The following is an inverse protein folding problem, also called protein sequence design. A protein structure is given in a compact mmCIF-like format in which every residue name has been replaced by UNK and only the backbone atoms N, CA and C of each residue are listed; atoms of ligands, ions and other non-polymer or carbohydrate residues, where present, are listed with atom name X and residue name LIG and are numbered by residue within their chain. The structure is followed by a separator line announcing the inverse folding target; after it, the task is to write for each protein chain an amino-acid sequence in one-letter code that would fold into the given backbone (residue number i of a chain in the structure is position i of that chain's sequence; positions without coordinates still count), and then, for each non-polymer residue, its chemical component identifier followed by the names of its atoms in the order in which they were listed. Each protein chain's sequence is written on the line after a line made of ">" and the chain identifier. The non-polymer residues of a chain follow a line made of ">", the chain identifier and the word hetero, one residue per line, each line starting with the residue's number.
data_IF_420803100002
#
_entry.id   IF_420803100002
#
_cell.length_a   1.000
_cell.length_b   1.000
_cell.length_c   1.000
_cell.angle_alpha   90.00
_cell.angle_beta   90.00
_cell.angle_gamma   90.00
#
_symmetry.space_group_name_H-M   'P 1'
#
loop_
_entity.id
_entity.type
_entity.pdbx_description
1 polymer ?
#
# COMPACT_ATOMS: atom_id res chain seq x y z
N UNK A 1 16.18 -29.00 -18.86
CA UNK A 1 17.74 -29.62 -17.86
C UNK A 1 18.03 -28.65 -16.77
N UNK A 2 17.17 -28.86 -15.26
CA UNK A 2 17.37 -27.77 -15.04
C UNK A 2 18.35 -28.31 -13.78
N UNK A 3 19.35 -27.84 -13.98
CA UNK A 3 20.46 -27.65 -12.44
C UNK A 3 20.36 -27.32 -11.28
N UNK A 4 19.79 -28.08 -10.47
CA UNK A 4 19.55 -28.25 -9.08
C UNK A 4 20.85 -28.37 -8.10
N UNK A 5 21.13 -27.29 -7.69
CA UNK A 5 21.93 -26.28 -7.10
C UNK A 5 21.59 -26.68 -5.23
N UNK A 6 22.92 -27.79 -4.79
CA UNK A 6 21.99 -27.87 -3.62
C UNK A 6 23.37 -27.01 -2.82
N UNK A 7 23.48 -26.05 -1.71
CA UNK A 7 24.30 -25.75 -1.20
C UNK A 7 24.34 -26.11 0.81
N UNK A 8 25.21 -27.02 0.37
CA UNK A 8 25.47 -27.42 1.68
C UNK A 8 26.18 -26.21 2.79
N UNK A 9 26.00 -25.44 3.56
CA UNK A 9 26.34 -24.83 4.54
C UNK A 9 26.46 -26.01 5.70
N UNK A 10 28.15 -26.22 6.05
CA UNK A 10 28.49 -27.28 7.35
C UNK A 10 29.15 -25.98 8.55
N UNK A 11 28.60 -25.71 8.83
CA UNK A 11 28.99 -24.42 10.47
C UNK A 11 29.55 -25.49 11.95
N UNK A 12 31.01 -25.74 11.62
CA UNK A 12 31.63 -26.58 12.94
C UNK A 12 31.55 -25.65 14.11
N UNK A 13 30.89 -26.86 15.12
CA UNK A 13 31.93 -26.34 16.59
C UNK A 13 30.52 -27.06 17.06
N UNK A 14 31.01 -28.95 17.71
CA UNK A 14 30.70 -29.49 18.71
C UNK A 14 29.43 -29.38 19.48
N UNK A 15 28.15 -29.97 18.86
CA UNK A 15 27.23 -30.89 19.43
C UNK A 15 26.23 -31.26 18.49
N UNK A 16 25.88 -32.12 18.53
CA UNK A 16 24.65 -32.47 17.30
C UNK A 16 23.47 -31.93 17.27
N UNK A 17 23.38 -31.30 16.80
CA UNK A 17 21.96 -30.23 16.45
C UNK A 17 21.31 -31.02 15.02
N UNK A 18 20.40 -30.99 14.74
CA UNK A 18 19.84 -31.62 13.77
C UNK A 18 19.96 -30.92 12.53
N UNK A 19 20.65 -31.14 11.12
CA UNK A 19 21.05 -30.64 10.25
C UNK A 19 19.88 -30.25 9.49
N UNK A 20 19.82 -29.25 9.53
CA UNK A 20 18.59 -28.07 8.20
C UNK A 20 19.30 -27.84 7.17
N UNK A 21 18.82 -28.59 6.39
CA UNK A 21 18.71 -28.26 4.96
C UNK A 21 17.68 -27.33 4.15
N UNK A 22 18.53 -26.77 3.27
CA UNK A 22 17.67 -25.53 2.46
C UNK A 22 17.60 -25.72 0.58
N UNK A 23 16.58 -26.22 0.24
CA UNK A 23 16.18 -26.13 -1.08
C UNK A 23 15.53 -25.18 -1.73
N UNK A 24 16.00 -24.73 -2.89
CA UNK A 24 15.54 -23.97 -4.09
C UNK A 24 14.27 -24.55 -4.92
N UNK A 25 13.14 -24.30 -4.34
CA UNK A 25 12.04 -25.20 -6.10
C UNK A 25 11.68 -23.36 -6.12
N UNK A 26 11.16 -23.39 -7.78
CA UNK A 26 10.82 -22.24 -8.48
C UNK A 26 11.20 -21.01 -7.70
N UNK A 27 12.17 -20.67 -6.85
CA UNK A 27 12.52 -19.29 -6.67
C UNK A 27 12.19 -19.41 -4.83
N UNK A 28 11.79 -20.81 -4.05
CA UNK A 28 11.67 -20.52 -2.80
C UNK A 28 12.31 -20.80 -2.11
N UNK A 29 12.72 -20.48 -0.97
CA UNK A 29 13.98 -21.39 -0.32
C UNK A 29 12.82 -21.97 0.99
N UNK A 30 13.22 -23.43 0.94
CA UNK A 30 12.27 -24.49 2.03
C UNK A 30 13.21 -24.70 2.46
N UNK A 31 13.11 -25.10 3.90
CA UNK A 31 13.27 -25.33 5.13
C UNK A 31 12.79 -26.90 5.36
N UNK A 32 14.43 -28.15 4.88
CA UNK A 32 13.70 -29.18 5.03
C UNK A 32 14.03 -29.97 6.06
N UNK A 33 13.31 -30.62 7.29
CA UNK A 33 14.00 -31.11 8.28
C UNK A 33 13.95 -32.62 8.08
N UNK A 34 14.61 -33.22 8.37
CA UNK A 34 14.16 -34.80 8.57
C UNK A 34 16.29 -35.84 7.86
N UNK A 35 16.52 -36.78 8.78
CA UNK A 35 17.07 -37.29 9.16
C UNK A 35 17.57 -38.73 7.54
N UNK A 36 16.60 -38.59 6.20
CA UNK A 36 16.86 -38.91 5.16
C UNK A 36 16.85 -38.38 4.06
N UNK A 37 18.43 -38.18 3.20
CA UNK A 37 18.33 -37.63 1.64
C UNK A 37 17.56 -38.39 0.80
N UNK A 38 16.54 -37.90 1.01
CA UNK A 38 15.50 -37.90 -0.55
C UNK A 38 16.24 -37.77 -1.83
N UNK A 39 16.22 -38.36 -2.48
CA UNK A 39 16.68 -38.53 -3.76
C UNK A 39 14.86 -38.19 -4.49
N UNK A 40 14.94 -36.99 -4.71
CA UNK A 40 13.47 -36.69 -5.35
C UNK A 40 13.65 -36.63 -7.04
N UNK A 41 12.53 -38.16 -7.12
CA UNK A 41 11.86 -38.08 -8.27
C UNK A 41 11.11 -37.28 -8.41
N UNK A 42 10.85 -36.09 -9.54
CA UNK A 42 9.98 -35.28 -8.99
C UNK A 42 8.33 -35.64 -9.01
N UNK A 43 8.12 -36.59 -8.81
CA UNK A 43 6.50 -36.97 -9.29
C UNK A 43 5.39 -36.96 -7.85
N UNK A 44 6.09 -37.10 -6.69
CA UNK A 44 5.43 -37.68 -5.41
C UNK A 44 5.99 -36.52 -3.94
N UNK A 45 5.84 -35.42 -4.36
CA UNK A 45 5.47 -34.59 -3.46
C UNK A 45 4.06 -34.50 -2.77
N UNK A 46 3.82 -35.21 -1.57
CA UNK A 46 2.55 -35.12 -0.65
C UNK A 46 2.52 -33.80 -0.02
N UNK A 47 2.17 -32.73 0.30
CA UNK A 47 1.32 -31.66 1.02
C UNK A 47 1.85 -31.79 2.71
N UNK A 48 2.27 -32.92 3.28
CA UNK A 48 2.45 -33.00 4.52
C UNK A 48 3.87 -32.67 5.07
N UNK A 49 4.64 -32.08 4.38
CA UNK A 49 6.00 -32.18 4.55
C UNK A 49 6.76 -31.01 4.29
N UNK A 50 5.90 -30.02 3.68
CA UNK A 50 6.31 -28.53 3.77
C UNK A 50 5.73 -27.53 4.90
N UNK A 51 6.77 -27.61 5.24
CA UNK A 51 6.61 -26.41 5.89
C UNK A 51 7.15 -25.06 5.93
N UNK A 52 6.05 -24.25 5.10
CA UNK A 52 6.34 -22.74 5.36
C UNK A 52 6.63 -21.95 6.20
N UNK A 53 7.76 -21.92 7.00
CA UNK A 53 7.74 -20.93 7.98
C UNK A 53 7.57 -19.45 7.54
N UNK A 54 5.91 -19.13 6.99
CA UNK A 54 5.44 -17.77 7.79
C UNK A 54 5.60 -17.45 9.17
N UNK A 55 7.22 -16.59 9.71
CA UNK A 55 7.52 -15.66 10.74
C UNK A 55 5.79 -15.16 11.57
N UNK A 56 5.49 -16.36 12.55
CA UNK A 56 4.91 -15.27 12.89
C UNK A 56 4.90 -14.00 13.54
N UNK A 57 3.93 -13.01 13.48
CA UNK A 57 4.15 -11.48 14.11
C UNK A 57 4.00 -11.84 15.54
N UNK A 58 4.90 -10.67 16.20
CA UNK A 58 5.01 -10.77 17.41
C UNK A 58 3.95 -10.70 18.11
N UNK A 59 3.29 -11.14 19.58
CA UNK A 59 2.35 -10.49 19.65
C UNK A 59 2.20 -9.24 20.47
N UNK A 60 1.63 -8.14 19.29
CA UNK A 60 1.45 -6.81 19.59
C UNK A 60 0.32 -6.77 20.52
N UNK A 61 0.50 -6.04 21.77
CA UNK A 61 -0.41 -5.79 22.87
C UNK A 61 -1.66 -4.94 21.73
N UNK A 62 -2.74 -5.08 21.85
CA UNK A 62 -3.93 -4.83 21.25
C UNK A 62 -4.61 -3.60 22.26
N UNK A 63 -3.94 -3.86 23.31
CA UNK A 63 -4.77 -2.86 24.42
C UNK A 63 -4.50 -1.29 24.78
N UNK A 64 -3.50 -0.96 23.77
CA UNK A 64 -3.06 0.15 24.13
C UNK A 64 -3.30 1.49 23.54
N UNK A 65 -4.66 1.23 22.57
CA UNK A 65 -5.43 2.14 21.43
C UNK A 65 -6.55 2.78 21.77
N UNK A 66 -6.44 3.76 23.43
CA UNK A 66 -7.63 4.30 24.21
C UNK A 66 -6.89 5.28 24.53
N UNK A 67 -6.42 6.43 23.90
CA UNK A 67 -6.00 7.74 24.35
C UNK A 67 -5.73 8.64 22.83
N UNK A 68 -6.97 9.19 22.43
CA UNK A 68 -6.85 10.37 21.42
C UNK A 68 -7.49 11.57 22.08
N UNK A 69 -6.07 12.35 22.16
CA UNK A 69 -6.99 13.97 22.71
C UNK A 69 -6.44 14.79 21.61
N UNK A 70 -7.04 15.66 21.61
CA UNK A 70 -8.04 16.64 20.59
C UNK A 70 -7.17 17.93 20.39
N UNK A 71 -6.26 17.65 18.77
CA UNK A 71 -4.92 18.43 18.54
C UNK A 71 -5.41 19.54 17.46
N UNK A 72 -5.19 20.76 17.96
CA UNK A 72 -4.88 22.29 17.02
C UNK A 72 -4.16 21.60 16.14
N UNK A 73 -4.80 22.20 14.47
CA UNK A 73 -3.90 22.58 13.10
C UNK A 73 -3.45 23.88 12.84
N UNK A 74 -4.04 24.60 13.77
CA UNK A 74 -3.33 26.03 13.40
C UNK A 74 -1.93 26.52 12.82
N UNK A 75 -0.88 25.70 13.57
CA UNK A 75 0.43 26.03 13.58
C UNK A 75 0.94 24.85 12.44
N UNK A 76 0.77 24.64 11.05
CA UNK A 76 1.97 24.23 10.76
C UNK A 76 1.45 24.72 9.20
N UNK A 77 1.51 26.09 9.13
CA UNK A 77 1.78 26.90 7.62
C UNK A 77 3.15 27.91 8.07
N UNK A 78 4.17 27.27 8.75
CA UNK A 78 5.91 28.45 8.29
C UNK A 78 6.47 27.66 7.59
N UNK A 79 7.08 27.50 6.77
CA UNK A 79 7.80 26.87 5.98
C UNK A 79 9.51 26.79 6.65
N UNK A 80 9.16 26.25 8.07
CA UNK A 80 10.79 25.70 8.60
C UNK A 80 11.45 24.64 8.14
N UNK A 81 12.21 24.51 7.97
CA UNK A 81 13.02 23.19 7.47
C UNK A 81 13.05 22.75 8.71
N UNK A 82 12.75 21.55 9.34
CA UNK A 82 12.98 20.98 10.23
C UNK A 82 14.06 20.49 9.75
N UNK A 83 15.20 20.71 11.31
CA UNK A 83 16.92 21.09 11.30
C UNK A 83 16.78 19.83 12.00
N UNK A 84 17.19 18.53 11.92
CA UNK A 84 17.41 17.35 12.55
C UNK A 84 18.75 17.85 13.44
N UNK A 85 18.91 17.48 14.42
CA UNK A 85 19.69 17.71 15.74
C UNK A 85 21.36 16.98 14.90
N UNK A 86 22.38 18.05 14.34
CA UNK A 86 23.65 18.03 13.68
C UNK A 86 24.59 17.31 14.76
N UNK A 87 23.83 16.32 15.95
CA UNK A 87 24.62 15.39 17.03
C UNK A 87 25.52 14.49 16.58
N UNK A 88 24.99 13.69 15.25
CA UNK A 88 25.15 12.37 14.85
C UNK A 88 26.51 12.28 13.83
N UNK A 89 26.09 13.48 12.90
CA UNK A 89 27.33 14.00 11.72
C UNK A 89 28.72 13.83 12.45
N UNK A 90 29.40 13.74 13.40
CA UNK A 90 30.80 14.44 13.81
C UNK A 90 31.57 13.18 14.01
N UNK A 91 30.80 11.87 13.56
CA UNK A 91 32.07 10.72 13.33
C UNK A 91 32.16 9.90 11.95
N UNK A 92 31.84 10.26 11.20
CA UNK A 92 32.30 9.54 9.76
C UNK A 92 33.65 9.41 9.49
N UNK A 93 33.65 8.16 9.45
CA UNK A 93 34.73 7.46 9.16
C UNK A 93 35.14 7.73 7.39
N UNK A 94 36.96 7.33 7.07
CA UNK A 94 37.02 7.81 6.30
C UNK A 94 36.25 7.12 4.97
N UNK A 95 35.95 5.78 5.35
CA UNK A 95 35.30 5.00 3.96
C UNK A 95 34.08 5.24 4.02
N UNK A 96 33.41 5.86 5.06
CA UNK A 96 31.85 6.29 4.87
C UNK A 96 31.82 7.49 3.98
N UNK A 97 32.83 8.57 4.49
CA UNK A 97 32.87 9.68 3.50
C UNK A 97 33.25 9.51 2.00
N UNK A 98 33.72 8.22 1.72
CA UNK A 98 33.99 7.87 0.32
C UNK A 98 32.64 7.05 -0.45
N UNK A 99 31.65 6.56 0.70
CA UNK A 99 30.61 6.12 0.19
C UNK A 99 29.51 6.83 0.51
N UNK A 100 29.73 7.96 0.81
CA UNK A 100 28.95 9.08 1.11
C UNK A 100 29.11 10.00 -1.08
N UNK A 101 30.15 10.43 -1.07
CA UNK A 101 30.68 11.25 -2.03
C UNK A 101 29.93 10.40 -3.09
N UNK A 102 30.16 8.55 -2.96
CA UNK A 102 29.74 8.30 -4.27
C UNK A 102 27.90 8.07 -4.49
N UNK A 103 27.60 8.16 -3.30
CA UNK A 103 25.96 8.24 -3.13
C UNK A 103 25.64 9.30 -4.18
N UNK A 104 26.00 10.80 -3.70
CA UNK A 104 25.64 12.33 -4.24
C UNK A 104 25.92 12.02 -5.72
N UNK A 105 27.32 11.51 -6.34
CA UNK A 105 27.47 11.41 -7.61
C UNK A 105 26.46 10.54 -8.16
N UNK A 106 26.20 9.62 -7.77
CA UNK A 106 24.97 8.47 -8.12
C UNK A 106 23.43 9.37 -8.48
N UNK A 107 23.29 9.87 -7.39
CA UNK A 107 22.00 11.05 -7.44
C UNK A 107 22.29 11.80 -8.29
N UNK A 108 23.16 12.70 -8.37
CA UNK A 108 23.29 13.74 -9.56
C UNK A 108 23.54 12.81 -11.01
N UNK A 109 23.70 12.11 -10.80
CA UNK A 109 24.01 11.11 -12.66
C UNK A 109 22.26 10.74 -12.70
N UNK A 110 21.89 10.22 -11.70
CA UNK A 110 20.83 10.14 -12.04
C UNK A 110 19.61 11.03 -12.43
N UNK A 111 19.62 12.48 -11.91
CA UNK A 111 19.05 13.54 -12.58
C UNK A 111 20.04 14.24 -13.70
N UNK A 112 20.90 13.63 -13.96
CA UNK A 112 21.58 14.26 -15.35
C UNK A 112 20.72 13.34 -16.29
N UNK A 113 19.76 12.54 -16.04
CA UNK A 113 19.63 11.17 -17.10
C UNK A 113 17.98 11.62 -17.26
N UNK A 114 17.53 12.00 -16.41
CA UNK A 114 16.45 13.12 -16.27
C UNK A 114 15.83 13.99 -16.78
N UNK A 115 17.29 14.71 -16.93
CA UNK A 115 16.72 16.13 -17.50
C UNK A 115 16.34 16.81 -18.49
N UNK A 116 16.18 15.93 -19.29
CA UNK A 116 15.79 16.53 -20.57
C UNK A 116 13.82 16.34 -20.31
N UNK A 117 13.68 15.29 -19.90
CA UNK A 117 12.37 15.09 -19.20
C UNK A 117 11.41 15.94 -18.62
N UNK A 118 12.09 16.35 -17.51
CA UNK A 118 11.98 17.27 -16.65
C UNK A 118 11.97 18.62 -17.31
N UNK A 119 12.95 18.70 -18.01
CA UNK A 119 13.12 20.56 -19.18
C UNK A 119 11.85 21.00 -19.71
N UNK A 120 11.43 19.46 -20.59
CA UNK A 120 10.56 19.70 -21.19
C UNK A 120 8.94 19.17 -20.76
N UNK A 121 8.92 18.59 -19.66
CA UNK A 121 7.66 18.65 -18.71
C UNK A 121 6.67 19.83 -18.50
N UNK A 122 5.30 19.68 -19.35
CA UNK A 122 4.47 20.81 -18.67
C UNK A 122 4.51 20.60 -17.20
N UNK A 123 5.06 21.13 -16.46
CA UNK A 123 4.96 21.95 -14.63
C UNK A 123 3.36 22.60 -14.36
N UNK A 124 2.54 22.78 -15.43
CA UNK A 124 1.58 23.42 -15.07
C UNK A 124 2.00 25.03 -14.75
N UNK A 125 0.93 25.76 -13.79
CA UNK A 125 0.64 26.89 -13.95
C UNK A 125 0.35 27.84 -12.33
N UNK A 126 0.14 26.17 -11.16
CA UNK A 126 0.68 26.63 -10.04
C UNK A 126 1.98 26.90 -9.07
N UNK A 127 1.78 27.12 -7.92
CA UNK A 127 3.10 27.35 -7.08
C UNK A 127 3.40 25.65 -7.25
N UNK A 128 2.56 24.95 -7.29
CA UNK A 128 3.13 23.09 -7.10
C UNK A 128 3.17 22.93 -7.76
N UNK A 129 4.46 22.54 -8.22
CA UNK A 129 4.97 21.67 -9.75
C UNK A 129 4.19 19.91 -9.40
N UNK A 130 3.55 19.77 -10.56
CA UNK A 130 3.23 18.74 -10.63
C UNK A 130 2.77 18.17 -12.28
N UNK A 131 4.08 17.03 -12.66
CA UNK A 131 4.38 16.57 -13.72
C UNK A 131 3.09 15.39 -13.75
N UNK A 132 3.09 14.95 -15.21
CA UNK A 132 2.13 13.96 -15.81
C UNK A 132 2.60 12.71 -15.24
N UNK A 133 1.75 11.68 -15.26
CA UNK A 133 2.31 10.11 -14.64
C UNK A 133 3.19 9.73 -15.94
N UNK A 134 2.85 10.60 -17.08
CA UNK A 134 3.82 9.83 -18.04
C UNK A 134 5.19 10.67 -18.28
N UNK A 135 5.21 11.46 -17.64
CA UNK A 135 6.93 12.52 -17.36
C UNK A 135 7.42 11.44 -16.26
N UNK A 136 6.31 11.28 -15.07
CA UNK A 136 7.24 10.31 -14.27
C UNK A 136 7.56 9.29 -14.74
N UNK A 137 6.72 8.46 -15.49
CA UNK A 137 7.28 6.89 -16.16
C UNK A 137 8.35 7.07 -17.09
N UNK A 138 8.36 8.43 -17.67
CA UNK A 138 9.37 8.56 -18.78
C UNK A 138 10.88 8.67 -17.72
N UNK A 139 11.20 9.67 -16.33
CA UNK A 139 11.80 9.48 -16.04
C UNK A 139 12.40 8.02 -15.32
N UNK A 140 11.39 7.09 -15.03
CA UNK A 140 11.70 6.02 -14.05
C UNK A 140 12.28 5.14 -14.98
N UNK A 141 11.77 5.32 -16.27
CA UNK A 141 12.17 4.60 -17.53
C UNK A 141 13.93 4.60 -18.34
N UNK A 142 14.16 6.30 -18.00
CA UNK A 142 15.29 7.05 -18.12
C UNK A 142 16.24 6.30 -17.32
N UNK A 143 16.09 6.18 -15.77
CA UNK A 143 16.83 5.62 -14.72
C UNK A 143 17.15 4.18 -14.98
N UNK A 144 15.74 3.18 -15.77
CA UNK A 144 16.41 1.84 -16.13
C UNK A 144 17.17 1.84 -17.19
N UNK A 145 17.03 2.57 -18.29
CA UNK A 145 18.02 2.58 -19.17
C UNK A 145 19.50 2.85 -19.15
N UNK A 146 20.21 3.43 -17.81
CA UNK A 146 21.57 3.80 -17.38
C UNK A 146 21.60 2.97 -15.91
N UNK A 147 20.69 1.80 -15.85
CA UNK A 147 21.06 0.40 -14.58
C UNK A 147 20.69 0.79 -13.33
N UNK A 148 19.85 2.37 -13.09
CA UNK A 148 19.33 2.43 -11.67
C UNK A 148 17.90 1.52 -11.43
N UNK A 149 17.69 1.02 -10.15
CA UNK A 149 16.29 0.34 -9.70
C UNK A 149 15.36 1.95 -9.59
N UNK A 150 14.31 2.25 -9.97
CA UNK A 150 13.71 3.59 -10.10
C UNK A 150 12.44 3.16 -9.72
N UNK A 151 11.48 3.59 -8.74
CA UNK A 151 9.82 3.95 -8.87
C UNK A 151 9.56 5.04 -8.77
N UNK A 152 8.22 4.96 -8.97
CA UNK A 152 7.51 6.30 -8.12
C UNK A 152 7.08 6.40 -6.33
N UNK A 153 6.73 7.62 -6.31
CA UNK A 153 6.80 8.20 -4.80
C UNK A 153 4.88 7.50 -4.29
N UNK A 154 4.40 7.07 -5.20
CA UNK A 154 3.05 6.55 -5.38
C UNK A 154 2.93 5.06 -4.97
N UNK A 155 4.21 4.40 -6.00
CA UNK A 155 3.86 2.78 -6.45
C UNK A 155 3.08 2.45 -7.53
N UNK A 156 3.05 3.50 -8.55
CA UNK A 156 1.82 3.49 -8.98
C UNK A 156 3.10 2.58 -10.83
N UNK A 157 3.89 2.81 -10.61
CA UNK A 157 4.70 1.86 -11.51
C UNK A 157 5.35 1.11 -11.19
N UNK A 158 5.67 -0.08 -12.02
CA UNK A 158 7.16 -1.42 -11.88
C UNK A 158 8.25 -0.31 -11.78
N UNK A 159 9.13 -1.26 -10.62
CA UNK A 159 10.52 -0.92 -10.62
C UNK A 159 11.23 -1.11 -12.08
N UNK A 160 11.58 -0.21 -12.29
CA UNK A 160 12.63 -0.28 -13.99
C UNK A 160 13.98 -0.49 -12.93
N UNK A 161 14.90 -1.53 -14.02
CA UNK A 161 15.72 -2.48 -13.56
C UNK A 161 15.98 -3.28 -12.71
N UNK A 162 14.62 -3.86 -11.89
CA UNK A 162 14.06 -4.44 -10.79
C UNK A 162 15.03 -5.21 -10.15
N UNK A 163 15.81 -6.45 -11.70
CA UNK A 163 16.83 -7.44 -11.43
C UNK A 163 17.62 -6.91 -9.94
N UNK A 164 18.72 -6.05 -10.22
CA UNK A 164 19.45 -5.41 -9.26
C UNK A 164 19.05 -5.49 -7.67
N UNK A 165 17.40 -5.21 -7.85
CA UNK A 165 17.07 -4.94 -6.30
C UNK A 165 16.67 -6.03 -5.62
N UNK A 166 16.05 -7.29 -6.57
CA UNK A 166 15.65 -8.31 -6.54
C UNK A 166 16.99 -9.27 -6.15
N UNK A 167 17.90 -8.87 -6.70
CA UNK A 167 19.42 -9.85 -6.31
C UNK A 167 20.07 -9.48 -4.82
N UNK A 168 19.56 -7.75 -4.76
CA UNK A 168 20.34 -7.45 -3.35
C UNK A 168 19.24 -7.71 -1.91
N UNK A 169 17.82 -8.44 -2.61
CA UNK A 169 16.57 -8.48 -1.55
C UNK A 169 16.76 -10.08 -1.51
N UNK A 170 17.42 -10.22 -2.02
CA UNK A 170 17.46 -12.09 -2.23
C UNK A 170 18.82 -12.11 -0.75
N UNK A 171 19.71 -11.15 -0.94
CA UNK A 171 21.05 -11.41 0.09
C UNK A 171 19.76 -11.34 1.80
N UNK A 172 18.99 -10.52 1.99
CA UNK A 172 18.88 -9.83 2.99
C UNK A 172 17.98 -11.27 3.21
N UNK A 173 17.06 -12.32 2.98
CA UNK A 173 16.62 -13.61 2.92
C UNK A 173 17.69 -14.15 3.63
N UNK A 174 19.05 -14.30 3.08
CA UNK A 174 20.45 -14.77 3.28
C UNK A 174 21.06 -14.66 4.29
N UNK A 175 20.94 -13.54 5.09
CA UNK A 175 21.02 -12.42 6.33
C UNK A 175 22.44 -12.09 5.83
N UNK A 176 23.36 -12.26 4.57
CA UNK A 176 24.98 -11.54 4.57
C UNK A 176 24.56 -10.16 4.63
N UNK A 177 25.89 -9.87 4.82
CA UNK A 177 26.04 -8.35 4.57
C UNK A 177 26.24 -7.78 3.05
N UNK A 178 25.44 -7.24 2.29
CA UNK A 178 24.81 -6.41 1.22
C UNK A 178 24.48 -5.06 1.64
N UNK A 179 24.58 -4.49 0.34
CA UNK A 179 24.05 -3.38 0.26
C UNK A 179 23.21 -3.09 -1.24
N UNK A 180 21.84 -2.29 -1.24
CA UNK A 180 21.16 -2.20 -2.66
C UNK A 180 21.11 -0.27 -2.26
N UNK A 181 20.41 -0.19 -3.67
CA UNK A 181 20.23 1.25 -3.44
C UNK A 181 18.85 1.24 -4.96
N UNK A 182 18.06 2.25 -4.36
CA UNK A 182 16.94 2.48 -4.99
C UNK A 182 17.00 4.15 -4.83
N UNK A 183 16.14 4.16 -6.37
CA UNK A 183 15.16 5.99 -6.65
C UNK A 183 14.16 6.00 -6.67
N UNK A 184 13.78 7.13 -5.98
CA UNK A 184 12.07 7.55 -5.54
C UNK A 184 12.02 9.04 -7.06
N UNK A 185 11.49 8.65 -7.93
CA UNK A 185 10.68 10.14 -8.57
C UNK A 185 9.21 10.50 -8.10
N UNK A 186 9.42 11.92 -7.67
CA UNK A 186 8.33 12.21 -6.82
C UNK A 186 7.45 12.97 -8.25
N UNK A 187 6.09 13.65 -7.93
CA UNK A 187 5.12 14.41 -8.99
C UNK A 187 6.02 15.34 -9.51
N UNK A 188 6.35 16.02 -8.49
CA UNK A 188 7.02 17.19 -8.13
C UNK A 188 8.81 17.44 -9.61
N UNK A 189 8.70 16.11 -9.83
CA UNK A 189 10.09 15.86 -10.42
C UNK A 189 11.35 15.68 -9.75
N UNK A 190 11.52 15.79 -8.47
CA UNK A 190 12.45 15.37 -7.47
C UNK A 190 12.73 14.13 -7.41
N UNK A 191 14.03 13.82 -6.98
CA UNK A 191 14.73 12.34 -6.64
C UNK A 191 15.22 12.06 -5.95
N UNK A 192 14.89 11.18 -4.92
CA UNK A 192 15.60 10.73 -3.90
C UNK A 192 16.25 9.23 -3.89
N UNK A 193 17.69 9.29 -3.72
CA UNK A 193 18.40 8.10 -3.57
C UNK A 193 17.82 6.91 -2.04
N UNK A 194 17.89 5.83 -2.02
CA UNK A 194 17.91 5.43 -1.06
C UNK A 194 18.73 4.08 -1.12
N UNK A 195 19.44 4.37 0.15
CA UNK A 195 21.07 3.00 0.18
C UNK A 195 20.94 2.12 1.52
N UNK A 196 19.84 0.77 1.22
CA UNK A 196 19.72 0.17 2.53
C UNK A 196 21.53 -0.74 2.23
N UNK A 197 21.77 -1.14 3.60
CA UNK A 197 22.98 -1.95 3.81
C UNK A 197 23.18 -2.43 5.21
N UNK A 198 23.88 -3.55 5.34
CA UNK A 198 23.90 -4.02 6.17
C UNK A 198 25.13 -4.58 6.67
N UNK A 199 26.07 -3.82 7.51
CA UNK A 199 27.09 -4.01 8.41
C UNK A 199 27.77 -4.57 9.69
N UNK A 200 28.27 -5.60 10.22
CA UNK A 200 28.40 -6.16 11.47
C UNK A 200 27.35 -6.81 12.16
N UNK A 201 25.89 -6.90 11.30
CA UNK A 201 24.80 -7.81 11.76
C UNK A 201 23.67 -6.24 11.92
N UNK A 202 24.10 -5.32 11.58
CA UNK A 202 23.13 -4.10 11.99
C UNK A 202 22.61 -3.45 10.37
N UNK A 203 21.43 -3.41 10.07
CA UNK A 203 21.15 -3.14 9.27
C UNK A 203 20.66 -1.21 9.18
N UNK A 204 21.19 -0.50 7.92
CA UNK A 204 21.18 0.66 7.71
C UNK A 204 20.87 1.46 6.65
N UNK A 205 20.37 2.20 7.04
CA UNK A 205 19.58 3.14 5.46
C UNK A 205 20.78 4.81 5.34
N UNK A 206 21.07 5.16 4.07
CA UNK A 206 21.14 6.53 3.62
C UNK A 206 20.22 6.89 2.59
N UNK A 207 19.46 7.76 2.92
CA UNK A 207 18.75 8.34 2.38
C UNK A 207 19.60 9.84 1.75
N UNK A 208 19.52 10.60 0.63
CA UNK A 208 19.13 11.58 0.14
C UNK A 208 18.24 11.73 -1.12
N UNK A 209 17.86 13.21 -1.21
CA UNK A 209 16.92 14.09 -1.94
C UNK A 209 17.47 14.82 -2.65
N UNK A 210 17.38 15.52 -4.14
CA UNK A 210 17.68 16.38 -4.81
C UNK A 210 16.62 16.96 -5.49
N UNK A 211 16.83 18.32 -5.62
CA UNK A 211 15.71 19.33 -5.96
C UNK A 211 16.00 20.01 -7.46
N UNK A 212 15.41 20.21 -8.37
CA UNK A 212 15.54 20.97 -9.43
C UNK A 212 16.08 22.59 -9.07
N UNK A 213 17.06 23.70 -9.23
CA UNK A 213 16.76 25.20 -9.34
C UNK A 213 16.16 25.16 -10.62
N UNK A 214 15.36 27.02 -10.60
CA UNK A 214 15.33 27.08 -11.63
C UNK A 214 16.16 27.54 -12.80
N UNK A 215 16.89 27.48 -13.44
CA UNK A 215 18.08 27.14 -13.99
C UNK A 215 18.30 25.63 -14.60
N UNK A 216 17.34 24.71 -13.68
CA UNK A 216 17.64 23.23 -14.66
C UNK A 216 19.05 22.93 -13.83
N UNK A 217 19.77 23.22 -12.97
CA UNK A 217 20.25 22.54 -12.04
C UNK A 217 20.24 21.69 -11.23
N UNK A 218 20.39 20.80 -10.31
CA UNK A 218 19.92 20.44 -9.01
C UNK A 218 21.22 20.82 -7.86
N UNK A 219 20.47 20.41 -6.40
CA UNK A 219 21.05 20.36 -5.53
C UNK A 219 20.51 19.66 -4.68
N UNK A 220 21.60 18.92 -3.76
CA UNK A 220 21.04 18.48 -2.73
C UNK A 220 20.68 18.97 -1.80
N UNK A 221 19.44 18.86 -1.20
CA UNK A 221 18.72 19.09 -0.03
C UNK A 221 18.66 18.29 1.18
N UNK A 222 18.61 17.45 1.27
CA UNK A 222 18.59 16.88 2.42
C UNK A 222 19.57 15.53 2.55
N UNK A 223 20.17 14.95 3.55
CA UNK A 223 20.74 13.46 3.57
C UNK A 223 20.87 13.07 4.91
N UNK A 224 20.34 11.85 4.89
CA UNK A 224 20.62 11.17 6.75
C UNK A 224 20.86 10.01 6.20
N UNK A 225 21.18 9.56 7.11
CA UNK A 225 21.77 7.99 7.90
C UNK A 225 20.80 7.72 9.24
N UNK A 226 19.83 6.76 8.96
CA UNK A 226 19.60 5.66 10.00
C UNK A 226 19.92 4.48 10.41
N UNK A 227 19.73 4.01 11.29
CA UNK A 227 19.71 2.72 11.83
C UNK A 227 17.87 2.26 11.69
N UNK A 228 18.15 0.71 11.22
CA UNK A 228 16.86 -0.13 10.36
C UNK A 228 16.41 -0.90 12.08
N UNK A 229 15.15 -1.01 12.40
CA UNK A 229 14.89 -1.92 13.22
C UNK A 229 14.39 -3.08 12.26
N UNK A 230 13.62 -3.38 11.58
CA UNK A 230 13.10 -4.21 10.37
C UNK A 230 13.44 -4.11 9.45
N UNK A 231 13.81 -5.15 8.54
CA UNK A 231 14.40 -5.39 7.09
C UNK A 231 14.02 -6.53 6.69
N UNK A 232 13.04 -6.68 5.88
CA UNK A 232 12.26 -8.12 5.21
C UNK A 232 12.20 -8.41 3.81
N UNK A 233 12.25 -8.94 2.82
CA UNK A 233 11.47 -9.36 1.93
C UNK A 233 10.58 -10.42 1.46
N UNK A 234 9.41 -10.23 1.04
CA UNK A 234 8.23 -11.01 0.96
C UNK A 234 8.62 -11.88 -0.44
N UNK A 235 7.59 -13.15 -0.50
CA UNK A 235 7.74 -13.99 -1.76
C UNK A 235 7.06 -13.20 -2.73
N UNK A 236 6.20 -12.02 -2.79
CA UNK A 236 5.58 -11.25 -3.45
C UNK A 236 6.05 -10.25 -4.01
N UNK A 237 7.58 -9.99 -3.61
CA UNK A 237 8.63 -8.82 -4.02
C UNK A 237 8.30 -7.66 -2.95
N UNK A 238 8.13 -7.69 -2.36
CA UNK A 238 7.99 -6.31 -1.31
C UNK A 238 9.26 -6.08 -0.28
N UNK A 239 9.95 -5.14 -0.20
CA UNK A 239 10.86 -4.63 -0.12
C UNK A 239 9.93 -4.13 1.41
N UNK A 240 10.06 -4.33 2.57
CA UNK A 240 9.52 -3.77 3.36
C UNK A 240 10.89 -3.77 4.98
N UNK A 241 10.91 -2.31 5.17
CA UNK A 241 11.60 -1.99 6.20
C UNK A 241 11.09 -0.69 7.77
N UNK A 242 11.44 -0.57 8.51
CA UNK A 242 11.06 0.33 9.61
C UNK A 242 12.67 1.05 10.40
N UNK A 243 12.63 2.23 10.38
CA UNK A 243 13.45 3.45 10.68
C UNK A 243 13.76 2.60 12.72
N UNK A 244 14.76 2.33 13.31
CA UNK A 244 14.83 2.37 14.81
C UNK A 244 13.82 3.28 15.41
N UNK A 245 12.70 3.32 15.99
CA UNK A 245 11.79 4.39 16.56
C UNK A 245 12.49 4.56 18.05
N UNK A 246 13.47 4.07 18.37
CA UNK A 246 13.71 4.07 19.82
C UNK A 246 14.14 5.72 20.22
N UNK A 247 14.12 6.37 19.06
CA UNK A 247 14.37 7.82 19.37
C UNK A 247 13.59 8.81 19.29
N UNK A 248 12.47 8.00 18.54
CA UNK A 248 10.99 8.96 18.29
C UNK A 248 10.03 8.75 19.63
N UNK A 249 10.02 10.66 19.90
CA UNK A 249 8.74 10.56 20.57
C UNK A 249 7.40 9.69 20.15
N UNK A 250 6.40 9.68 21.45
CA UNK A 250 4.91 9.08 21.47
C UNK A 250 4.60 9.80 20.51
N UNK A 251 4.57 11.25 20.39
CA UNK A 251 3.47 11.52 19.27
C UNK A 251 4.13 11.07 17.67
N UNK A 252 5.65 10.96 17.82
CA UNK A 252 6.09 10.48 16.43
C UNK A 252 5.69 9.64 16.09
N UNK A 253 5.88 8.49 17.09
CA UNK A 253 5.34 7.05 17.05
C UNK A 253 3.84 6.75 16.34
N UNK A 254 3.13 7.51 17.29
CA UNK A 254 1.68 7.77 17.00
C UNK A 254 1.07 8.19 14.83
N UNK A 255 2.00 8.95 14.69
CA UNK A 255 2.13 9.84 13.77
C UNK A 255 2.90 9.58 12.39
N UNK A 256 3.80 8.61 12.56
CA UNK A 256 4.42 8.29 11.50
C UNK A 256 4.26 7.18 10.82
N UNK A 257 4.13 6.56 9.37
CA UNK A 257 4.23 5.19 8.74
C UNK A 257 5.37 4.59 9.49
N UNK A 258 5.12 3.54 9.72
CA UNK A 258 6.04 2.88 11.16
C UNK A 258 7.36 2.35 9.83
N UNK A 259 6.70 1.64 8.85
CA UNK A 259 7.31 0.91 7.71
C UNK A 259 7.08 1.55 6.17
N UNK A 260 8.20 1.71 5.45
CA UNK A 260 8.41 1.64 4.47
C UNK A 260 8.13 0.48 3.71
N UNK A 261 7.21 0.06 2.55
CA UNK A 261 6.65 -0.81 1.79
C UNK A 261 7.70 -0.32 0.30
N UNK A 262 8.27 -1.23 -0.41
CA UNK A 262 8.40 -0.79 -1.74
C UNK A 262 8.55 -2.11 -2.79
N UNK A 263 7.78 -2.58 -3.66
CA UNK A 263 7.08 -3.51 -4.43
C UNK A 263 8.53 -3.19 -5.60
N UNK A 264 9.43 -4.28 -5.37
CA UNK A 264 10.54 -4.53 -6.02
C UNK A 264 10.51 -5.69 -7.35
N UNK A 265 9.36 -7.24 -7.08
CA UNK A 265 8.96 -7.50 -8.27
C UNK A 265 8.05 -6.50 -9.49
N UNK A 266 8.09 -6.87 -10.42
CA UNK A 266 6.95 -6.46 -11.04
C UNK A 266 5.47 -6.67 -10.61
N UNK A 267 4.62 -5.56 -10.47
CA UNK A 267 3.68 -6.23 -10.52
C UNK A 267 2.85 -6.60 -11.91
N UNK A 268 2.14 -8.03 -12.12
CA UNK A 268 1.22 -8.10 -13.63
C UNK A 268 0.33 -6.77 -13.53
N UNK A 269 0.82 -6.23 -15.18
CA UNK A 269 -0.21 -5.42 -15.66
C UNK A 269 -1.88 -5.59 -15.71
N UNK A 270 -2.34 -7.03 -16.05
CA UNK A 270 -3.42 -7.29 -15.71
C UNK A 270 -4.41 -7.30 -14.59
N UNK A 271 -3.18 -8.04 -13.84
CA UNK A 271 -3.29 -7.73 -12.07
C UNK A 271 -3.83 -6.44 -11.71
N UNK A 272 -3.13 -5.56 -12.29
CA UNK A 272 -2.98 -3.92 -12.15
C UNK A 272 -4.13 -3.49 -12.34
N UNK A 273 -4.56 -3.73 -14.05
CA UNK A 273 -5.48 -3.13 -14.76
C UNK A 273 -7.05 -3.91 -14.35
N UNK A 274 -7.15 -4.55 -13.50
CA UNK A 274 -8.59 -5.34 -12.90
C UNK A 274 -8.53 -4.57 -11.63
N UNK A 275 -7.38 -4.31 -10.65
CA UNK A 275 -7.43 -3.36 -9.60
C UNK A 275 -8.09 -2.16 -9.58
N UNK A 276 -7.10 -1.65 -10.42
CA UNK A 276 -7.74 0.28 -10.62
C UNK A 276 -9.30 0.03 -10.97
N UNK A 277 -9.48 -1.38 -11.87
CA UNK A 277 -11.13 -0.87 -12.59
C UNK A 277 -12.29 -1.11 -11.72
N UNK A 278 -11.65 -2.43 -10.54
CA UNK A 278 -13.03 -2.85 -9.79
C UNK A 278 -12.40 -2.50 -8.58
N UNK A 279 -11.78 -2.30 -8.37
CA UNK A 279 -11.36 -2.33 -6.74
C UNK A 279 -11.16 -1.28 -5.75
N UNK A 280 -9.84 -0.46 -6.20
CA UNK A 280 -9.18 0.85 -6.03
C UNK A 280 -10.16 1.48 -5.76
N UNK A 281 -11.13 2.01 -6.63
CA UNK A 281 -11.70 3.28 -6.69
C UNK A 281 -13.00 3.19 -5.13
N UNK A 282 -13.28 1.90 -4.59
CA UNK A 282 -13.70 1.91 -3.37
C UNK A 282 -13.00 1.55 -2.37
N UNK A 283 -12.25 0.90 -2.51
CA UNK A 283 -11.20 0.46 -1.19
C UNK A 283 -11.61 -0.22 -0.25
N UNK A 284 -10.98 0.24 1.08
CA UNK A 284 -11.36 -0.12 2.25
C UNK A 284 -11.91 0.77 3.19
N UNK A 285 -11.70 1.84 2.53
CA UNK A 285 -11.72 3.27 3.81
C UNK A 285 -13.16 3.64 3.82
N UNK A 286 -13.84 3.36 4.99
CA UNK A 286 -15.26 4.04 5.48
C UNK A 286 -16.52 3.32 4.59
N UNK A 287 -15.65 1.85 4.02
CA UNK A 287 -17.21 1.45 3.48
C UNK A 287 -16.58 -0.03 3.89
N UNK A 288 -18.28 -1.28 3.79
CA UNK A 288 -17.51 -2.48 4.09
C UNK A 288 -17.82 -3.51 2.94
N UNK A 289 -17.61 -2.67 2.18
CA UNK A 289 -18.09 -4.21 0.36
C UNK A 289 -17.00 -4.86 0.64
N UNK A 290 -15.85 -4.89 0.40
CA UNK A 290 -14.74 -5.48 0.53
C UNK A 290 -14.36 -6.57 2.14
N UNK A 291 -14.51 -5.66 2.80
CA UNK A 291 -14.41 -6.59 4.12
C UNK A 291 -15.52 -7.87 5.03
N UNK A 292 -16.61 -7.83 4.17
CA UNK A 292 -17.44 -8.46 4.57
C UNK A 292 -18.23 -9.79 3.78
N UNK A 293 -18.57 -10.78 3.94
CA UNK A 293 -19.24 -11.63 2.88
C UNK A 293 -20.32 -11.16 2.90
N UNK A 294 -20.64 -11.28 1.36
CA UNK A 294 -21.93 -11.07 1.03
C UNK A 294 -21.66 -11.66 -0.60
N UNK A 295 -23.22 -12.04 -1.45
CA UNK A 295 -23.80 -12.29 -2.35
C UNK A 295 -24.60 -11.94 -3.11
N UNK A 296 -24.96 -11.76 -4.33
CA UNK A 296 -26.47 -11.23 -4.80
C UNK A 296 -27.65 -11.93 -3.99
N UNK A 297 -27.67 -13.47 -3.45
CA UNK A 297 -28.10 -13.80 -2.88
C UNK A 297 -28.65 -13.11 -1.70
N UNK A 298 -27.70 -12.44 -0.73
CA UNK A 298 -27.40 -11.91 0.22
C UNK A 298 -27.02 -10.86 0.47
N UNK A 299 -27.48 -9.76 0.32
CA UNK A 299 -26.66 -8.06 0.51
C UNK A 299 -26.92 -7.62 1.24
N UNK A 300 -27.69 -7.73 2.76
CA UNK A 300 -27.74 -7.54 4.15
C UNK A 300 -26.51 -7.11 4.87
N UNK A 301 -25.54 -7.58 4.46
CA UNK A 301 -24.26 -7.38 5.11
C UNK A 301 -23.80 -6.00 5.06
N UNK A 302 -24.10 -5.71 3.40
CA UNK A 302 -23.73 -4.43 3.09
C UNK A 302 -23.88 -3.37 3.57
N UNK A 303 -22.97 -2.23 4.04
CA UNK A 303 -23.94 -1.19 4.51
C UNK A 303 -23.85 0.09 3.33
N UNK A 304 -24.51 0.02 2.63
CA UNK A 304 -24.94 1.43 1.19
C UNK A 304 -24.72 2.37 1.06
N UNK A 305 -25.33 3.23 2.56
CA UNK A 305 -25.03 4.32 2.67
C UNK A 305 -24.05 4.73 2.77
N UNK A 306 -22.68 3.93 3.57
CA UNK A 306 -21.58 4.21 3.99
C UNK A 306 -20.74 4.13 2.49
N UNK A 307 -21.12 3.33 1.63
CA UNK A 307 -20.74 2.65 0.24
C UNK A 307 -21.24 3.69 -1.24
N UNK A 308 -22.29 4.39 -0.77
CA UNK A 308 -22.91 5.22 -1.61
C UNK A 308 -21.79 6.69 -2.06
N UNK A 309 -20.97 7.27 -1.41
CA UNK A 309 -19.89 7.43 -1.14
C UNK A 309 -19.16 7.77 -2.86
N UNK A 310 -18.86 6.65 -2.90
CA UNK A 310 -17.77 5.85 -3.49
C UNK A 310 -18.35 5.43 -5.02
N UNK A 311 -19.77 4.89 -4.76
CA UNK A 311 -20.42 4.27 -5.88
C UNK A 311 -20.57 5.62 -7.13
N UNK A 312 -21.43 7.07 -6.02
CA UNK A 312 -21.48 8.00 -6.53
C UNK A 312 -19.90 8.60 -7.57
N UNK A 313 -19.06 8.61 -7.03
CA UNK A 313 -17.77 8.97 -7.28
C UNK A 313 -17.78 8.58 -8.84
N UNK A 314 -17.60 6.95 -9.17
CA UNK A 314 -17.60 6.02 -9.53
C UNK A 314 -18.53 6.39 -10.95
N UNK A 315 -19.88 6.66 -10.64
CA UNK A 315 -20.81 6.98 -11.57
C UNK A 315 -21.00 7.98 -11.90
N UNK A 316 -20.18 9.15 -12.04
CA UNK A 316 -20.38 10.70 -12.31
C UNK A 316 -18.62 10.67 -12.43
N UNK A 317 -17.81 10.05 -13.00
CA UNK A 317 -16.46 10.01 -13.44
C UNK A 317 -15.32 10.74 -11.87
N UNK A 318 -16.24 11.36 -10.94
CA UNK A 318 -15.60 12.40 -10.23
C UNK A 318 -15.28 11.32 -9.09
N UNK A 319 -14.37 12.37 -8.48
CA UNK A 319 -13.71 11.97 -6.30
C UNK A 319 -15.19 11.54 -5.67
N UNK A 320 -15.31 10.94 -4.97
CA UNK A 320 -15.83 10.40 -3.92
C UNK A 320 -16.40 11.82 -3.26
N UNK A 321 -18.19 11.68 -2.81
CA UNK A 321 -18.76 12.47 -2.03
C UNK A 321 -17.99 12.54 -0.56
N UNK A 322 -17.45 13.97 -0.29
CA UNK A 322 -16.86 14.06 1.18
C UNK A 322 -17.74 15.35 1.90
N UNK A 323 -17.35 15.73 2.74
CA UNK A 323 -17.90 16.78 3.38
C UNK A 323 -17.64 18.54 2.82
N UNK A 324 -16.69 18.27 1.84
CA UNK A 324 -16.59 19.16 0.95
C UNK A 324 -17.23 19.72 -0.06
N UNK A 325 -17.54 18.33 -0.79
CA UNK A 325 -18.31 18.19 -1.76
C UNK A 325 -19.56 18.08 -1.79
N UNK A 326 -20.02 17.34 -1.05
CA UNK A 326 -21.40 16.87 -1.16
C UNK A 326 -22.47 17.83 -0.68
N UNK A 327 -22.79 18.99 -0.27
CA UNK A 327 -23.45 20.20 -0.39
C UNK A 327 -23.71 20.74 -1.57
N UNK A 328 -22.71 20.39 -2.50
CA UNK A 328 -22.93 20.75 -4.01
C UNK A 328 -23.75 19.76 -4.69
N UNK A 329 -24.40 18.38 -4.24
CA UNK A 329 -25.23 17.87 -4.63
C UNK A 329 -26.44 17.43 -3.73
N UNK A 330 -26.62 17.73 -2.35
CA UNK A 330 -27.31 17.55 -1.61
C UNK A 330 -27.47 18.31 -0.30
N UNK A 331 -28.79 18.80 0.36
CA UNK A 331 -28.81 19.87 1.31
C UNK A 331 -29.13 18.83 2.34
N UNK A 332 -28.28 19.69 3.58
CA UNK A 332 -28.07 19.35 4.96
C UNK A 332 -29.67 18.83 5.46
N UNK A 333 -29.92 18.06 6.28
CA UNK A 333 -31.16 17.92 7.43
C UNK A 333 -30.94 18.09 8.80
N UNK A 334 -31.88 19.17 9.10
CA UNK A 334 -31.83 19.63 10.63
C UNK A 334 -30.53 20.16 11.16
N UNK A 335 -30.08 20.98 10.40
CA UNK A 335 -28.88 21.71 10.63
C UNK A 335 -27.65 20.93 10.88
N UNK A 336 -27.84 19.58 10.85
CA UNK A 336 -26.98 18.14 11.39
C UNK A 336 -25.81 17.73 9.64
N UNK A 337 -24.59 16.79 10.31
CA UNK A 337 -24.09 16.40 9.18
C UNK A 337 -24.53 15.75 8.34
N UNK A 338 -26.13 15.30 8.51
CA UNK A 338 -26.61 14.10 7.34
C UNK A 338 -27.19 15.34 6.16
N UNK A 339 -27.14 14.52 5.15
CA UNK A 339 -27.86 14.76 3.86
C UNK A 339 -28.82 14.10 3.37
N UNK A 340 -29.80 14.37 3.09
CA UNK A 340 -30.49 13.77 2.22
C UNK A 340 -30.08 13.46 0.83
N UNK A 341 -30.57 12.06 0.27
CA UNK A 341 -30.25 11.80 -1.19
C UNK A 341 -31.26 11.28 -1.51
N UNK A 342 -32.13 11.79 -2.50
CA UNK A 342 -33.64 11.37 -3.01
C UNK A 342 -33.19 10.11 -3.49
N UNK A 343 -34.21 9.10 -2.76
CA UNK A 343 -34.82 7.73 -3.11
C UNK A 343 -34.45 7.56 -4.29
N UNK A 344 -35.15 8.14 -5.56
CA UNK A 344 -34.10 8.22 -7.55
C UNK A 344 -33.24 8.10 -7.29
N UNK A 345 -32.30 8.97 -6.96
CA UNK A 345 -30.87 8.89 -7.36
C UNK A 345 -30.24 7.81 -6.49
N UNK A 346 -30.36 7.59 -5.35
CA UNK A 346 -29.69 6.80 -4.58
C UNK A 346 -29.98 5.63 -5.05
N UNK A 347 -31.06 5.26 -5.08
CA UNK A 347 -31.32 3.69 -6.12
C UNK A 347 -30.66 3.75 -7.58
N UNK A 348 -30.60 4.59 -8.41
CA UNK A 348 -30.20 4.41 -9.54
C UNK A 348 -29.10 3.98 -9.60
N UNK A 349 -27.67 4.71 -8.75
CA UNK A 349 -26.67 4.73 -8.39
C UNK A 349 -26.34 2.98 -7.90
N UNK A 350 -26.96 3.09 -6.83
CA UNK A 350 -26.96 1.57 -6.45
C UNK A 350 -26.93 0.27 -7.36
N UNK A 351 -28.50 0.67 -8.14
CA UNK A 351 -28.46 -0.55 -9.23
C UNK A 351 -27.60 -0.82 -9.74
N UNK A 352 -27.44 0.66 -10.52
CA UNK A 352 -25.90 0.27 -11.76
C UNK A 352 -24.99 -0.48 -11.47
N UNK A 353 -24.71 -0.65 -10.17
CA UNK A 353 -23.48 -1.58 -9.14
C UNK A 353 -23.81 -2.74 -8.61
N UNK A 354 -25.30 -3.13 -8.62
CA UNK A 354 -25.44 -4.26 -8.04
C UNK A 354 -27.02 -4.65 -8.26
N UNK A 355 -27.20 -6.35 -8.69
CA UNK A 355 -28.40 -6.44 -8.82
C UNK A 355 -29.36 -6.80 -7.78
N UNK A 356 -29.30 -5.73 -7.02
CA UNK A 356 -30.63 -5.38 -5.92
C UNK A 356 -32.27 -5.13 -6.16
N UNK A 357 -33.25 -5.82 -5.24
CA UNK A 357 -34.10 -5.45 -5.59
C UNK A 357 -34.38 -4.18 -4.41
N UNK A 358 -35.16 -2.97 -5.04
CA UNK A 358 -35.26 -1.34 -4.52
C UNK A 358 -36.17 -2.18 -3.10
N UNK A 359 -36.99 -2.34 -3.04
CA UNK A 359 -37.53 -2.99 -2.00
C UNK A 359 -36.72 -3.47 -0.90
N UNK A 360 -35.49 -4.66 -1.07
CA UNK A 360 -34.93 -4.85 -0.52
C UNK A 360 -33.94 -3.82 0.59
N UNK A 361 -33.51 -3.05 -0.99
CA UNK A 361 -32.72 -2.04 -0.54
C UNK A 361 -33.06 -0.74 0.16
N UNK A 362 -34.39 -0.55 0.95
CA UNK A 362 -35.34 0.31 1.11
C UNK A 362 -35.29 -0.04 2.65
N UNK A 363 -35.20 -1.70 2.63
CA UNK A 363 -35.32 -2.43 4.04
C UNK A 363 -33.94 -2.44 4.41
N UNK A 364 -32.89 -2.28 3.94
CA UNK A 364 -31.66 -2.75 4.46
C UNK A 364 -30.35 -1.76 4.70
N UNK A 365 -30.95 -0.18 3.65
CA UNK A 365 -30.31 0.94 4.20
C UNK A 365 -31.21 1.51 4.72
N UNK A 366 -30.40 3.03 5.06
CA UNK A 366 -30.93 3.95 6.13
C UNK A 366 -31.99 5.07 5.06
N UNK A 367 -33.26 4.12 4.98
CA UNK A 367 -34.56 5.14 3.84
C UNK A 367 -35.17 5.67 4.90
N UNK A 368 -35.62 6.63 4.66
CA UNK A 368 -36.84 7.35 5.29
C UNK A 368 -37.72 7.78 4.22
N UNK A 369 -38.88 7.39 4.96
CA UNK A 369 -40.32 7.49 3.64
C UNK A 369 -40.86 8.67 3.65
N UNK A 370 -40.83 9.49 5.03
CA UNK A 370 -41.42 10.43 4.87
C UNK A 370 -40.97 11.47 4.49
N UNK A 371 -39.68 11.61 4.21
CA UNK A 371 -38.17 12.68 3.71
C UNK A 371 -38.04 12.20 1.87
N UNK A 372 -38.56 10.72 1.84
CA UNK A 372 -39.03 9.95 0.32
C UNK A 372 -37.69 10.10 0.08
N UNK A 373 -36.09 9.59 0.92
CA UNK A 373 -34.69 9.68 0.72
C UNK A 373 -33.62 8.24 1.44
N UNK A 374 -32.60 8.66 1.14
CA UNK A 374 -32.01 7.82 2.08
C UNK A 374 -30.77 8.79 2.82
N UNK A 375 -30.43 8.40 3.92
CA UNK A 375 -29.40 9.57 4.65
C UNK A 375 -28.35 9.08 4.28
N UNK A 376 -27.05 10.04 4.59
CA UNK A 376 -25.85 10.17 3.99
C UNK A 376 -25.07 11.02 5.03
N UNK A 377 -23.51 10.61 5.35
CA UNK A 377 -22.74 11.34 5.72
C UNK A 377 -22.10 11.50 5.28
N UNK A 378 -21.83 12.85 4.94
CA UNK A 378 -20.88 13.31 4.34
C UNK A 378 -19.39 13.57 5.10
N UNK A 379 -18.21 12.25 5.03
CA UNK A 379 -16.91 12.06 5.63
C UNK A 379 -16.12 13.23 5.51
N UNK A 380 -15.58 13.71 6.51
CA UNK A 380 -14.13 14.57 6.39
C UNK A 380 -12.91 13.48 6.17
N UNK A 381 -12.18 13.67 5.15
CA UNK A 381 -10.99 12.72 5.14
C UNK A 381 -10.23 13.44 6.29
N UNK A 382 -10.05 15.24 6.47
CA UNK A 382 -9.46 15.81 7.05
C UNK A 382 -9.41 15.42 8.88
N UNK A 383 -11.02 15.02 9.37
CA UNK A 383 -11.41 14.68 10.76
C UNK A 383 -10.06 13.17 10.86
N UNK A 384 -9.83 12.79 10.20
CA UNK A 384 -8.81 11.29 10.19
C UNK A 384 -7.75 11.45 9.62
N UNK A 385 -7.06 12.94 10.31
CA UNK A 385 -5.90 13.12 9.80
C UNK A 385 -4.70 12.26 10.38
N UNK A 386 -5.03 10.82 11.10
CA UNK A 386 -4.44 10.11 11.33
C UNK A 386 -4.16 9.62 9.99
N UNK A 387 -3.09 9.04 9.45
CA UNK A 387 -3.10 8.30 8.42
C UNK A 387 -3.67 7.14 8.27
N UNK A 388 -4.51 7.10 7.72
CA UNK A 388 -5.65 6.20 7.48
C UNK A 388 -5.12 4.81 7.40
N UNK A 389 -4.73 4.24 8.50
CA UNK A 389 -4.32 2.53 8.78
C UNK A 389 -4.72 1.46 7.99
N UNK A 390 -5.63 2.01 6.54
CA UNK A 390 -6.50 1.40 5.71
C UNK A 390 -5.36 0.91 5.04
N UNK A 391 -5.98 -0.46 4.42
CA UNK A 391 -4.85 -1.31 3.22
C UNK A 391 -5.49 -0.38 1.94
N UNK A 392 -4.06 -0.76 1.07
CA UNK A 392 -4.18 -0.82 -0.20
C UNK A 392 -4.42 -2.05 -1.03
N UNK A 393 -5.46 -1.85 -2.39
CA UNK A 393 -5.76 -3.43 -3.26
C UNK A 393 -4.58 -4.09 -3.89
N UNK A 394 -4.34 -5.25 -3.70
CA UNK A 394 -3.28 -5.88 -4.57
C UNK A 394 -4.39 -6.74 -5.18
N UNK A 395 -5.05 -6.81 -6.42
CA UNK A 395 -4.89 -8.20 -6.84
C UNK A 395 -3.63 -9.33 -7.37
N UNK A 396 -3.87 -10.41 -6.47
CA UNK A 396 -2.99 -11.35 -6.72
C UNK A 396 -2.98 -12.55 -7.87
N UNK A 397 -3.90 -13.04 -7.61
CA UNK A 397 -4.62 -13.64 -8.77
C UNK A 397 -6.55 -13.44 -9.52
N UNK A 398 -6.52 -13.84 -10.48
CA UNK A 398 -7.99 -13.81 -11.28
C UNK A 398 -8.18 -14.99 -11.95
N UNK A 399 -9.55 -15.24 -12.11
CA UNK A 399 -10.01 -16.94 -13.29
C UNK A 399 -11.13 -15.76 -13.97
N UNK A 400 -11.21 -15.96 -15.20
CA UNK A 400 -12.50 -15.53 -16.10
C UNK A 400 -13.46 -17.07 -15.97
N UNK A 401 -14.64 -16.66 -15.44
CA UNK A 401 -15.65 -17.96 -15.31
C UNK A 401 -16.90 -18.18 -16.32
N UNK A 402 -17.16 -18.86 -16.58
CA UNK A 402 -17.68 -19.73 -17.98
C UNK A 402 -18.53 -18.91 -17.99
N UNK A 403 -19.42 -17.54 -17.12
CA UNK A 403 -20.49 -17.40 -16.77
C UNK A 403 -20.57 -15.98 -17.41
N UNK A 404 -18.76 -15.30 -17.73
CA UNK A 404 -18.12 -14.15 -17.91
C UNK A 404 -18.10 -13.24 -17.16
N UNK A 405 -18.00 -13.66 -15.80
CA UNK A 405 -17.55 -13.21 -14.78
C UNK A 405 -16.51 -13.46 -14.48
N UNK A 406 -15.70 -12.32 -13.58
CA UNK A 406 -14.02 -12.33 -13.50
C UNK A 406 -13.86 -12.50 -11.46
N UNK A 407 -13.66 -13.57 -11.20
CA UNK A 407 -13.34 -13.97 -9.77
C UNK A 407 -11.96 -13.25 -9.71
N UNK A 408 -11.44 -12.29 -8.62
CA UNK A 408 -10.28 -11.44 -8.40
C UNK A 408 -9.56 -12.00 -7.02
N UNK A 409 -8.89 -12.73 -6.77
CA UNK A 409 -8.04 -12.96 -5.23
C UNK A 409 -7.30 -11.74 -4.88
N UNK A 410 -7.73 -10.63 -3.61
CA UNK A 410 -7.15 -9.57 -3.66
C UNK A 410 -6.60 -9.57 -2.05
N UNK A 411 -5.32 -9.08 -2.23
CA UNK A 411 -4.73 -8.97 -1.01
C UNK A 411 -4.49 -7.52 -0.40
N UNK A 412 -4.99 -7.20 0.81
CA UNK A 412 -4.81 -6.26 1.56
C UNK A 412 -3.38 -5.55 2.07
N UNK A 413 -2.58 -4.64 1.25
CA UNK A 413 -1.57 -4.44 1.91
C UNK A 413 -1.59 -3.57 2.63
N UNK A 414 -0.44 -3.38 3.84
CA UNK A 414 -0.74 -2.16 4.71
C UNK A 414 0.57 -1.93 5.05
N UNK A 415 0.69 -1.01 4.70
CA UNK A 415 2.04 0.10 5.29
C UNK A 415 1.86 0.13 6.81
N UNK A 416 1.44 0.59 7.40
CA UNK A 416 0.83 0.64 8.62
C UNK A 416 1.64 -0.24 9.67
N UNK A 417 1.22 -1.59 9.45
CA UNK A 417 1.28 -3.48 9.97
C UNK A 417 2.56 -3.63 9.07
N UNK A 418 3.21 -3.16 8.05
CA UNK A 418 4.73 -3.26 7.43
C UNK A 418 4.18 -4.95 6.86
N UNK A 419 2.47 -4.77 6.03
CA UNK A 419 2.56 -6.34 5.66
C UNK A 419 1.82 -6.51 4.20
N UNK A 420 2.30 -7.20 3.59
CA UNK A 420 1.80 -7.62 2.22
C UNK A 420 0.47 -8.22 1.95
N UNK A 421 0.33 -8.49 3.24
CA UNK A 421 -1.18 -9.05 3.53
C UNK A 421 -1.84 -8.93 4.89
N UNK A 422 -2.48 -7.80 5.03
CA UNK A 422 -3.35 -8.03 6.32
C UNK A 422 -4.62 -8.60 6.43
N UNK A 423 -5.14 -9.33 5.08
CA UNK A 423 -6.20 -9.97 4.88
C UNK A 423 -6.29 -10.18 3.27
N UNK A 424 -7.02 -11.41 2.93
CA UNK A 424 -7.39 -11.84 1.72
C UNK A 424 -8.78 -11.81 1.55
N UNK A 425 -9.54 -11.33 0.24
CA UNK A 425 -10.61 -11.89 0.00
C UNK A 425 -10.64 -11.88 -1.60
N UNK A 426 -11.93 -12.80 -1.88
CA UNK A 426 -12.14 -13.06 -3.33
C UNK A 426 -13.29 -12.22 -3.67
N UNK A 427 -13.09 -11.18 -4.39
CA UNK A 427 -14.60 -9.93 -5.03
C UNK A 427 -14.70 -10.60 -6.56
N UNK A 428 -15.91 -10.87 -6.99
CA UNK A 428 -16.39 -11.64 -8.38
C UNK A 428 -17.76 -10.57 -8.81
N UNK A 429 -16.93 -10.12 -10.56
CA UNK A 429 -17.40 -8.77 -10.66
C UNK A 429 -18.34 -9.66 -12.11
N UNK A 430 -19.18 -8.87 -12.49
CA UNK A 430 -20.19 -9.76 -13.71
C UNK A 430 -19.69 -8.17 -14.96
N UNK A 431 -19.03 -8.20 -15.64
CA UNK A 431 -18.72 -7.17 -16.69
C UNK A 431 -19.24 -6.79 -17.90
N UNK A 432 -19.90 -5.92 -18.15
CA UNK A 432 -20.52 -5.60 -18.85
C UNK A 432 -20.49 -4.69 -20.43
N UNK A 433 -21.20 -4.75 -21.21
CA UNK A 433 -20.70 -3.87 -22.98
C UNK A 433 -20.48 -2.21 -22.17
N UNK A 434 -19.46 -1.45 -23.09
CA UNK A 434 -18.97 -0.61 -22.30
C UNK A 434 -18.31 0.14 -21.19
N UNK A 435 -17.36 -0.96 -20.29
CA UNK A 435 -16.84 -1.19 -19.06
C UNK A 435 -17.74 -0.94 -18.34
N UNK A 436 -19.18 -1.10 -18.13
CA UNK A 436 -19.98 -0.94 -17.09
C UNK A 436 -19.46 -2.38 -16.36
N UNK A 437 -19.89 -2.56 -15.09
CA UNK A 437 -19.93 -3.76 -14.30
C UNK A 437 -21.11 -3.67 -13.00
N UNK A 438 -21.27 -5.27 -12.87
CA UNK A 438 -21.68 -5.42 -11.23
C UNK A 438 -20.97 -6.10 -10.63
N UNK A 439 -20.85 -5.33 -9.36
CA UNK A 439 -20.63 -6.41 -8.23
C UNK A 439 -21.03 -7.85 -7.91
N UNK A 440 -21.06 -8.92 -7.52
CA UNK A 440 -21.28 -10.22 -7.63
C UNK A 440 -21.45 -10.84 -6.30
N UNK A 441 -20.37 -10.96 -5.82
CA UNK A 441 -19.87 -11.55 -4.58
C UNK A 441 -18.68 -11.07 -3.73
N UNK A 442 -18.36 -11.26 -2.41
CA UNK A 442 -17.12 -10.93 -2.45
C UNK A 442 -17.21 -11.98 -1.19
N UNK A 443 -16.09 -12.97 -0.41
CA UNK A 443 -15.76 -13.62 0.04
C UNK A 443 -14.49 -13.20 0.77
N UNK A 444 -14.33 -13.00 2.25
CA UNK A 444 -13.34 -13.21 3.02
C UNK A 444 -12.78 -14.60 2.79
N UNK A 445 -11.35 -14.79 2.94
CA UNK A 445 -10.56 -15.57 3.21
C UNK A 445 -9.95 -15.91 4.40
N UNK A 446 -10.90 -17.17 4.94
CA UNK A 446 -10.50 -17.50 6.59
C UNK A 446 -9.03 -17.34 7.13
N UNK A 447 -8.36 -16.42 7.69
CA UNK A 447 -6.89 -16.74 8.24
C UNK A 447 -7.29 -16.21 10.08
N UNK A 448 -6.56 -17.10 11.09
CA UNK A 448 -7.12 -15.81 12.29
C UNK A 448 -5.86 -14.53 12.57
N UNK A 449 -4.90 -14.70 11.50
CA UNK A 449 -4.28 -13.35 11.48
C UNK A 449 -5.31 -11.85 10.38
N UNK A 450 -5.79 -12.12 10.43
CA UNK A 450 -6.47 -11.07 9.36
C UNK A 450 -6.88 -9.91 10.23
N UNK A 451 -6.27 -8.76 9.95
CA UNK A 451 -6.39 -7.27 10.31
C UNK A 451 -7.34 -6.71 9.21
N UNK A 452 -8.48 -6.05 9.75
CA UNK A 452 -9.86 -6.00 9.37
C UNK A 452 -9.44 -4.43 9.22
N UNK A 453 -9.73 -3.56 8.30
CA UNK A 453 -10.23 -1.89 9.03
C UNK A 453 -11.00 -1.49 9.48
N UNK A 454 -11.19 -1.00 10.97
CA UNK A 454 -12.21 -0.05 11.48
C UNK A 454 -13.45 0.04 10.80
N UNK A 455 -13.99 0.12 10.82
CA UNK A 455 -15.00 0.91 10.25
C UNK A 455 -16.34 1.90 11.09
N UNK A 456 -16.26 3.46 11.45
CA UNK A 456 -16.67 4.21 12.26
C UNK A 456 -17.71 5.25 11.39
N UNK A 457 -18.09 5.15 10.36
CA UNK A 457 -19.01 5.76 9.45
C UNK A 457 -20.49 5.42 10.07
N UNK A 458 -20.41 4.66 10.07
CA UNK A 458 -21.82 3.84 10.26
C UNK A 458 -22.37 4.39 11.61
N UNK A 459 -21.34 4.43 12.76
CA UNK A 459 -21.27 5.09 14.27
C UNK A 459 -22.00 6.05 14.26
N UNK A 460 -21.34 6.73 13.27
CA UNK A 460 -20.89 8.28 13.15
C UNK A 460 -23.29 8.97 12.89
N UNK A 461 -23.16 7.91 11.65
CA UNK A 461 -24.50 8.36 11.19
C UNK A 461 -25.69 7.65 12.16
N UNK A 462 -25.34 7.24 13.01
CA UNK A 462 -26.71 6.43 14.43
C UNK A 462 -26.54 7.70 14.79
N UNK A 463 -25.41 8.31 15.50
CA UNK A 463 -25.18 9.16 16.59
C UNK A 463 -25.91 10.66 15.51
N UNK A 464 -25.71 11.05 14.72
CA UNK A 464 -26.53 12.14 14.02
C UNK A 464 -27.74 12.12 14.10
N UNK A 465 -28.27 10.92 13.35
CA UNK A 465 -29.40 10.91 13.40
C UNK A 465 -30.35 10.95 14.90
N UNK A 466 -29.55 10.53 15.82
CA UNK A 466 -30.37 10.58 16.86
C UNK A 466 -30.32 11.51 17.24
N UNK A 467 -30.03 13.31 16.30
CA UNK A 467 -29.82 14.57 17.05
C UNK A 467 -31.02 15.57 16.00
N UNK A 468 -31.65 14.84 15.13
CA UNK A 468 -32.57 14.94 14.22
C UNK A 468 -34.13 14.82 15.00
N UNK A 469 -34.26 15.73 15.34
CA UNK A 469 -35.67 15.85 15.62
C UNK A 469 -36.72 15.71 14.63
N UNK A 470 -37.15 14.74 14.89
CA UNK A 470 -38.53 14.68 13.33
C UNK A 470 -39.61 14.73 13.62
#
# INVERSE_FOLDING_TARGET
>A
MLSILALILTCGCGKKKDEVHYEVVDGIIIEVHGDEAVTADAGNLSSDNLIIVEEEPEDYDVAAQHAVGEYDYSAVSDGTAVTFPDEEYNSISAADSVKLQKLRENLTNAASACKEIYMNADKGSSFDVTLSDADVASMISALGQVGYSAVDYNGEFNMSAYEQMDDFCGNIILNVNCSGTYYVVYPDGHLSLFNLYRESGTWHLISMSLAWNDDYTTRIYSEGRYALGTVKYTSKGWLIYSRNTSDFDDNQKANTDQYTMIRVKPYDDTCRALAEKYIERVGYFENNLFITNWSQDNFIPIDFNSLYAYLFGMYNGTESLSSYNVRNYYKAVGGTRLYLVPAEKFEEIVTHYFNIDVTLLKGISDYNSELGGYFFLGYNRDYYSVTPRTPTPEVVDYVYNSDGSITMTVDAINKWYGTDRAFTHQVTVMPWANGAFKYVSNTLVENENNILPQQKLSEMLNVERSKTDY
#
